data_IF_800215560079
#
_entry.id   IF_800215560079
#
_cell.length_a   1.000
_cell.length_b   1.000
_cell.length_c   1.000
_cell.angle_alpha   90.00
_cell.angle_beta   90.00
_cell.angle_gamma   90.00
#
_symmetry.space_group_name_H-M   'P 1'
#
loop_
_entity.id
_entity.type
_entity.pdbx_description
1 polymer ?
#
# COMPACT_ATOMS: atom_id res chain seq x y z
N UNK A 1 13.57 -14.25 0.99
CA UNK A 1 13.95 -12.91 0.82
C UNK A 1 15.06 -12.58 -0.57
N UNK A 2 16.64 -13.26 -0.83
CA UNK A 2 17.12 -12.15 -2.54
C UNK A 2 16.18 -12.48 -3.26
N UNK A 3 15.27 -13.83 -4.10
CA UNK A 3 14.41 -13.83 -4.88
C UNK A 3 13.35 -13.02 -5.22
N UNK A 4 13.27 -12.06 -3.48
CA UNK A 4 12.15 -11.27 -3.89
C UNK A 4 12.63 -9.87 -4.24
N UNK A 5 14.04 -9.67 -3.63
CA UNK A 5 15.15 -8.32 -4.07
C UNK A 5 15.42 -8.28 -5.64
N UNK A 6 15.84 -9.50 -6.15
CA UNK A 6 16.16 -9.82 -7.73
C UNK A 6 15.08 -9.56 -8.31
N UNK A 7 13.50 -10.25 -8.19
CA UNK A 7 12.53 -10.51 -9.34
C UNK A 7 12.32 -8.26 -9.27
N UNK A 8 12.76 -7.78 -7.96
CA UNK A 8 11.90 -6.76 -7.86
C UNK A 8 13.06 -5.51 -8.96
N UNK A 9 14.38 -5.82 -9.07
CA UNK A 9 15.26 -5.11 -9.93
C UNK A 9 14.98 -5.66 -11.21
N UNK A 10 14.86 -6.44 -12.12
CA UNK A 10 14.33 -7.50 -12.44
C UNK A 10 13.58 -7.02 -13.27
N UNK A 11 12.15 -6.21 -12.77
CA UNK A 11 10.85 -5.64 -13.63
C UNK A 11 11.39 -4.63 -14.33
N UNK A 12 12.41 -3.72 -14.27
CA UNK A 12 12.77 -2.76 -15.51
C UNK A 12 13.31 -3.20 -16.30
N UNK A 13 13.92 -4.23 -16.22
CA UNK A 13 14.58 -4.93 -17.35
C UNK A 13 13.49 -6.15 -18.52
N UNK A 14 12.82 -6.94 -17.85
CA UNK A 14 12.23 -7.70 -18.50
C UNK A 14 10.93 -7.47 -18.51
N UNK A 15 10.09 -6.34 -18.12
CA UNK A 15 8.77 -5.68 -18.32
C UNK A 15 8.54 -4.75 -19.15
N UNK A 16 9.68 -4.13 -19.50
CA UNK A 16 9.96 -3.46 -21.04
C UNK A 16 10.05 -4.05 -21.62
N UNK A 17 10.89 -5.66 -22.41
CA UNK A 17 10.66 -6.54 -23.54
C UNK A 17 9.76 -7.30 -23.70
N UNK A 18 8.61 -7.49 -22.71
CA UNK A 18 6.84 -8.22 -22.65
C UNK A 18 6.27 -7.56 -24.19
N UNK A 19 5.45 -8.48 -24.78
CA UNK A 19 4.57 -8.16 -25.73
C UNK A 19 3.28 -7.14 -25.29
N UNK A 20 3.07 -6.36 -25.75
CA UNK A 20 2.29 -5.43 -25.45
C UNK A 20 0.85 -5.76 -25.14
N UNK A 21 0.54 -6.76 -25.77
CA UNK A 21 -1.02 -7.22 -25.89
C UNK A 21 -0.93 -8.70 -24.78
N UNK A 22 0.41 -8.53 -24.13
CA UNK A 22 0.06 -9.76 -22.94
C UNK A 22 0.85 -9.08 -21.46
N UNK A 23 0.62 -7.80 -21.41
CA UNK A 23 1.16 -7.04 -20.42
C UNK A 23 -0.65 -7.04 -19.26
N UNK A 24 -1.71 -6.89 -19.68
CA UNK A 24 -2.72 -6.47 -19.64
C UNK A 24 -3.28 -8.02 -18.57
N UNK A 25 -3.02 -9.59 -19.18
CA UNK A 25 -3.15 -10.38 -18.13
C UNK A 25 -2.04 -10.46 -17.33
N UNK A 26 -0.60 -10.27 -17.34
CA UNK A 26 0.22 -10.43 -16.26
C UNK A 26 -0.38 -9.68 -15.41
N UNK A 27 -0.57 -8.48 -15.68
CA UNK A 27 -1.17 -7.51 -14.54
C UNK A 27 -2.24 -7.98 -13.57
N UNK A 28 -3.22 -8.45 -14.21
CA UNK A 28 -4.31 -9.42 -14.04
C UNK A 28 -3.99 -10.32 -13.23
N UNK A 29 -3.02 -11.14 -13.51
CA UNK A 29 -2.80 -12.28 -12.81
C UNK A 29 -1.58 -12.30 -11.90
N UNK A 30 -0.67 -11.23 -11.49
CA UNK A 30 -0.46 -10.78 -10.89
C UNK A 30 -1.05 -9.90 -9.77
N UNK A 31 -2.13 -9.53 -9.87
CA UNK A 31 -2.90 -8.77 -9.04
C UNK A 31 -3.72 -9.98 -8.03
N UNK A 32 -4.32 -10.96 -8.94
CA UNK A 32 -4.82 -12.02 -8.32
C UNK A 32 -4.01 -13.21 -7.45
N UNK A 33 -3.23 -13.48 -8.27
CA UNK A 33 -2.20 -14.27 -7.27
C UNK A 33 -1.91 -14.07 -6.08
N UNK A 34 -1.54 -12.54 -6.25
CA UNK A 34 -1.07 -12.18 -4.57
C UNK A 34 -2.40 -11.67 -3.66
N UNK A 35 -3.54 -11.52 -4.46
CA UNK A 35 -4.74 -11.30 -3.37
C UNK A 35 -4.87 -12.67 -2.63
N UNK A 36 -4.60 -13.85 -3.50
CA UNK A 36 -5.15 -15.52 -3.03
C UNK A 36 -3.57 -16.13 -2.50
N UNK A 37 -2.42 -15.37 -2.30
CA UNK A 37 -1.31 -15.83 -1.37
C UNK A 37 -1.71 -15.83 -0.15
N UNK A 38 -1.19 -16.94 0.61
CA UNK A 38 -1.45 -17.04 2.51
C UNK A 38 -0.38 -16.48 2.72
N UNK A 39 1.15 -17.03 2.07
CA UNK A 39 2.68 -16.65 3.12
C UNK A 39 2.37 -14.82 2.99
N UNK A 40 2.82 -14.64 4.02
CA UNK A 40 3.08 -13.01 3.87
C UNK A 40 4.01 -12.54 3.30
N UNK A 41 5.48 -12.95 3.21
CA UNK A 41 6.58 -12.97 2.69
C UNK A 41 6.43 -12.75 1.62
N UNK A 42 5.85 -13.66 0.88
CA UNK A 42 5.36 -13.79 -0.52
C UNK A 42 4.45 -12.68 -1.33
N UNK A 43 3.51 -12.69 -0.17
CA UNK A 43 2.51 -11.32 -0.50
C UNK A 43 3.36 -10.23 -0.76
N UNK A 44 3.96 -9.75 0.27
CA UNK A 44 5.21 -8.77 0.34
C UNK A 44 6.00 -8.58 -0.46
N UNK A 45 6.24 -9.56 -0.84
CA UNK A 45 7.70 -9.89 -2.68
C UNK A 45 6.79 -9.41 -3.72
N UNK A 46 5.66 -9.56 -3.81
CA UNK A 46 4.90 -9.73 -5.20
C UNK A 46 4.19 -8.26 -5.15
N UNK A 47 3.55 -7.81 -3.94
CA UNK A 47 3.60 -5.91 -3.95
C UNK A 47 4.07 -5.22 -4.46
N UNK A 48 5.60 -5.52 -3.71
CA UNK A 48 6.57 -4.87 -4.17
C UNK A 48 7.18 -5.13 -5.82
N UNK A 49 7.12 -5.93 -6.39
CA UNK A 49 6.79 -6.04 -7.79
C UNK A 49 5.69 -5.22 -8.41
N UNK A 50 4.48 -5.69 -8.10
CA UNK A 50 3.42 -4.43 -8.59
C UNK A 50 3.81 -3.19 -8.61
N UNK A 51 4.32 -2.69 -7.58
CA UNK A 51 4.86 -1.19 -7.64
C UNK A 51 5.82 -0.67 -8.20
N UNK A 52 6.65 -1.75 -8.66
CA UNK A 52 7.37 -1.56 -9.82
C UNK A 52 7.60 -1.53 -10.72
N UNK A 53 6.24 -2.23 -11.24
CA UNK A 53 5.99 -2.26 -12.57
C UNK A 53 4.89 -1.49 -12.76
N UNK A 54 3.85 -0.61 -11.56
CA UNK A 54 3.54 0.64 -11.55
C UNK A 54 4.15 1.26 -11.86
N UNK A 55 5.12 1.59 -11.47
CA UNK A 55 6.42 3.00 -11.51
C UNK A 55 6.46 3.19 -13.20
N UNK A 56 6.45 2.25 -14.07
CA UNK A 56 6.92 1.83 -15.52
C UNK A 56 5.12 2.43 -16.41
N UNK A 57 4.37 1.25 -15.96
CA UNK A 57 2.97 1.67 -16.76
C UNK A 57 1.98 2.81 -16.03
N UNK A 58 2.09 3.48 -15.14
CA UNK A 58 1.41 4.33 -14.73
C UNK A 58 2.58 5.98 -15.59
N UNK A 59 3.55 5.53 -15.54
CA UNK A 59 4.05 6.99 -16.35
C UNK A 59 4.02 7.35 -17.81
N UNK A 60 3.56 5.83 -18.12
CA UNK A 60 3.38 5.88 -19.35
C UNK A 60 1.80 5.79 -20.05
N UNK A 61 1.13 6.24 -19.07
CA UNK A 61 -0.18 6.43 -18.73
C UNK A 61 -1.16 4.80 -18.91
N UNK A 62 -0.71 3.89 -18.83
CA UNK A 62 -1.45 2.52 -18.59
C UNK A 62 -1.51 2.33 -17.61
N UNK A 63 -2.44 0.77 -17.39
CA UNK A 63 -2.59 0.63 -15.78
C UNK A 63 -3.51 0.96 -15.63
N UNK A 64 -4.76 2.04 -15.84
CA UNK A 64 -5.70 2.42 -15.25
C UNK A 64 -6.58 2.21 -14.49
N UNK A 65 -6.59 0.86 -14.95
CA UNK A 65 -7.65 0.14 -13.86
C UNK A 65 -6.81 -0.09 -12.21
N UNK A 66 -5.57 -0.17 -12.06
CA UNK A 66 -4.89 -0.04 -10.79
C UNK A 66 -5.77 0.53 -10.00
N UNK A 67 -6.53 2.19 -9.75
CA UNK A 67 -6.61 2.42 -8.41
C UNK A 67 -7.98 1.80 -8.05
N UNK A 68 -8.77 1.34 -9.51
CA UNK A 68 -10.10 0.47 -8.75
C UNK A 68 -9.91 -0.18 -8.13
N UNK A 69 -9.12 -1.16 -8.73
CA UNK A 69 -8.66 -2.06 -7.67
C UNK A 69 -8.07 -2.58 -6.46
N UNK A 70 -7.53 -1.58 -6.06
CA UNK A 70 -6.76 -1.37 -4.76
C UNK A 70 -7.82 -0.67 -3.97
N UNK A 71 -8.79 0.20 -4.72
CA UNK A 71 -9.57 0.47 -3.48
C UNK A 71 -10.45 -0.65 -3.38
N UNK A 72 -10.91 -1.50 -4.01
CA UNK A 72 -12.08 -2.47 -4.03
C UNK A 72 -10.86 -3.45 -2.72
N UNK A 73 -9.63 -3.73 -2.98
CA UNK A 73 -8.97 -4.38 -2.47
C UNK A 73 -8.72 -4.14 -0.57
N UNK A 74 -8.88 -3.19 -0.32
CA UNK A 74 -8.79 -2.22 0.83
C UNK A 74 -10.06 -2.41 1.18
N UNK A 75 -11.14 -2.25 0.78
CA UNK A 75 -12.70 -2.37 1.56
C UNK A 75 -13.20 -3.39 1.50
N UNK A 76 -12.14 -4.25 0.87
CA UNK A 76 -13.12 -5.82 0.87
C UNK A 76 -13.30 -6.24 1.87
N UNK A 77 -14.82 -7.30 1.88
CA UNK A 77 -15.21 -8.36 3.26
C UNK A 77 -14.25 -8.83 3.57
N UNK A 78 -13.18 -9.26 3.05
CA UNK A 78 -11.95 -10.83 3.78
C UNK A 78 -10.96 -10.28 3.68
N UNK A 79 -10.70 -9.77 5.11
CA UNK A 79 -9.71 -9.18 5.36
C UNK A 79 -7.83 -9.65 4.92
N UNK A 80 -7.67 -10.11 4.52
CA UNK A 80 -6.84 -10.54 3.70
C UNK A 80 -6.16 -10.17 2.48
N UNK A 81 -7.47 -9.75 1.84
CA UNK A 81 -7.64 -8.57 0.60
C UNK A 81 -7.45 -7.24 1.02
N UNK A 82 -7.92 -7.51 2.25
CA UNK A 82 -7.80 -5.74 3.01
C UNK A 82 -6.26 -5.09 2.95
N UNK A 83 -5.57 -6.44 3.65
CA UNK A 83 -4.03 -6.15 3.95
C UNK A 83 -3.35 -6.49 2.64
N UNK A 84 -3.42 -7.23 1.96
CA UNK A 84 -2.94 -6.92 0.17
C UNK A 84 -3.24 -5.90 -0.50
N UNK A 85 -4.39 -5.38 -0.24
CA UNK A 85 -4.63 -3.77 -0.89
C UNK A 85 -3.78 -2.24 -0.51
N UNK A 86 -3.47 -2.43 1.17
CA UNK A 86 -3.48 -1.51 1.47
C UNK A 86 -1.61 -1.67 1.59
N UNK A 87 -0.64 -3.17 1.76
CA UNK A 87 0.27 -3.06 1.56
C UNK A 87 0.95 -2.71 -0.15
N UNK A 88 -0.45 -3.13 -0.87
CA UNK A 88 0.32 -2.42 -2.30
C UNK A 88 0.43 -1.52 -2.53
N UNK A 89 -0.77 -0.31 -1.66
CA UNK A 89 -0.76 1.10 -1.54
C UNK A 89 0.35 1.57 -1.01
N UNK A 90 0.79 1.19 0.16
CA UNK A 90 2.31 1.56 0.63
C UNK A 90 3.46 1.69 0.32
N UNK A 91 3.29 0.30 -0.62
CA UNK A 91 4.50 0.02 -1.46
C UNK A 91 4.77 0.88 -2.34
N UNK A 92 3.71 1.45 -3.34
CA UNK A 92 3.39 2.23 -4.56
C UNK A 92 3.51 3.72 -3.68
N UNK A 93 3.42 3.81 -2.57
CA UNK A 93 3.93 5.36 -2.08
C UNK A 93 5.12 5.58 -1.86
N UNK A 94 5.49 4.57 -1.10
CA UNK A 94 7.31 4.59 -1.11
C UNK A 94 8.54 4.68 -2.31
N UNK A 95 7.48 4.49 -3.70
CA UNK A 95 7.80 4.01 -4.77
C UNK A 95 7.72 5.45 -5.67
N UNK A 96 6.64 6.01 -5.56
CA UNK A 96 6.04 7.04 -6.50
C UNK A 96 5.24 8.09 -5.84
N UNK A 97 5.89 8.30 -4.31
CA UNK A 97 4.50 9.49 -3.79
C UNK A 97 4.12 10.31 -4.31
N UNK A 98 4.67 11.14 -5.40
CA UNK A 98 4.09 12.24 -5.73
C UNK A 98 2.91 12.17 -6.68
N UNK A 99 2.65 10.69 -7.08
CA UNK A 99 1.35 10.71 -7.76
C UNK A 99 -0.07 10.39 -6.99
N UNK A 100 0.35 10.60 -5.34
CA UNK A 100 -1.12 10.86 -4.56
C UNK A 100 -1.05 11.75 -4.25
N UNK A 101 -0.45 13.52 -4.58
CA UNK A 101 -0.97 14.38 -4.35
C UNK A 101 -2.43 14.80 -4.79
N UNK A 102 -2.61 14.27 -6.19
CA UNK A 102 -3.72 14.75 -6.91
C UNK A 102 -4.94 13.92 -5.83
N UNK A 103 -5.02 12.84 -5.47
CA UNK A 103 -5.83 12.43 -4.17
C UNK A 103 -5.73 12.22 -3.33
N UNK A 104 -5.16 12.96 -2.47
CA UNK A 104 -4.88 13.17 -0.87
C UNK A 104 -5.55 12.94 -0.24
N UNK A 105 -7.15 13.86 -0.60
CA UNK A 105 -8.35 13.50 0.50
C UNK A 105 -9.00 12.02 0.56
N UNK A 106 -8.85 11.27 -1.02
CA UNK A 106 -9.72 9.88 -0.61
C UNK A 106 -8.78 9.20 0.10
N UNK A 107 -7.18 9.00 -0.33
CA UNK A 107 -6.44 8.57 0.44
C UNK A 107 -6.62 8.26 1.76
N UNK A 108 -6.61 9.49 2.52
CA UNK A 108 -6.73 10.27 3.65
C UNK A 108 -7.86 9.72 4.56
N UNK A 109 -9.20 9.74 3.12
CA UNK A 109 -10.23 9.06 3.90
C UNK A 109 -10.24 7.22 4.00
N UNK A 110 -9.15 6.66 3.07
CA UNK A 110 -9.43 5.33 3.01
C UNK A 110 -8.45 4.95 4.35
N UNK A 111 -7.32 5.35 4.04
CA UNK A 111 -6.40 5.66 5.36
C UNK A 111 -7.14 5.73 6.90
N UNK A 112 -8.00 6.81 7.03
CA UNK A 112 -9.00 6.64 8.14
C UNK A 112 -9.54 5.61 8.59
N UNK A 113 -10.30 4.85 7.47
CA UNK A 113 -10.84 3.81 7.65
C UNK A 113 -9.75 2.35 7.80
N UNK A 114 -9.08 2.10 7.33
CA UNK A 114 -8.42 1.22 7.34
C UNK A 114 -7.44 0.88 8.55
N UNK A 115 -6.92 2.22 9.48
CA UNK A 115 -6.39 2.50 11.05
C UNK A 115 -6.77 2.04 11.72
N UNK A 116 -8.38 1.65 11.37
CA UNK A 116 -9.41 0.95 12.48
C UNK A 116 -10.24 -0.32 12.02
N UNK A 117 -9.30 -1.16 10.98
CA UNK A 117 -9.71 -1.85 10.66
C UNK A 117 -10.19 -3.10 12.34
N UNK A 118 -11.77 -3.55 11.85
CA UNK A 118 -11.98 -4.39 13.19
C UNK A 118 -11.33 -5.77 13.04
N UNK A 119 -10.71 -6.20 12.30
CA UNK A 119 -10.30 -7.52 12.27
C UNK A 119 -8.71 -8.23 12.17
N UNK A 120 -7.84 -7.34 11.29
CA UNK A 120 -6.62 -7.36 10.68
C UNK A 120 -5.93 -6.72 11.46
N UNK A 121 -4.60 -6.80 11.96
CA UNK A 121 -3.67 -6.02 13.04
C UNK A 121 -2.71 -5.56 11.65
N UNK A 122 -2.34 -6.36 10.58
CA UNK A 122 -1.64 -6.38 9.20
C UNK A 122 -2.16 -5.15 8.86
N UNK A 123 -3.27 -4.85 8.53
CA UNK A 123 -3.78 -3.82 7.82
C UNK A 123 -3.93 -2.06 9.07
N UNK A 124 -4.00 -2.63 10.02
CA UNK A 124 -3.76 -1.21 10.53
C UNK A 124 -2.30 -0.53 10.69
N UNK A 125 -1.18 -1.90 10.81
CA UNK A 125 0.21 -1.89 11.25
C UNK A 125 0.30 -1.49 9.68
N UNK A 126 0.49 -1.75 8.48
CA UNK A 126 0.53 -0.95 6.95
C UNK A 126 -0.30 0.24 6.85
N UNK A 127 -1.65 0.29 7.25
CA UNK A 127 -2.08 1.94 6.94
C UNK A 127 -1.27 2.78 8.49
N UNK A 128 -0.63 2.71 8.83
CA UNK A 128 0.33 3.22 9.68
C UNK A 128 1.73 3.56 8.98
N UNK A 129 2.34 2.76 7.99
CA UNK A 129 3.01 2.84 7.42
C UNK A 129 2.80 3.79 6.38
N UNK A 130 1.71 3.34 5.32
CA UNK A 130 1.19 4.57 4.66
C UNK A 130 1.22 6.03 5.01
N UNK A 131 0.78 6.13 6.23
CA UNK A 131 0.42 7.45 6.59
C UNK A 131 1.84 7.96 7.14
N UNK A 132 2.96 7.15 7.16
CA UNK A 132 4.21 7.93 7.45
C UNK A 132 4.96 8.55 5.67
N UNK A 133 4.93 7.67 5.07
CA UNK A 133 4.31 7.84 3.61
C UNK A 133 4.13 8.84 2.69
N UNK A 134 2.97 8.88 3.29
CA UNK A 134 1.99 9.91 2.60
C UNK A 134 1.87 11.56 3.40
N UNK A 135 2.05 11.57 4.62
CA UNK A 135 2.86 12.58 5.50
C UNK A 135 4.05 13.67 5.29
N UNK A 136 4.84 12.55 4.54
CA UNK A 136 6.06 13.02 3.38
C UNK A 136 5.52 13.81 1.89
N UNK A 137 4.81 14.20 0.97
CA UNK A 137 4.36 14.95 0.26
C UNK A 137 2.88 15.33 0.89
N UNK A 138 2.82 15.71 1.87
CA UNK A 138 1.55 16.34 2.53
C UNK A 138 1.75 17.82 2.08
N UNK A 139 0.98 18.36 1.15
CA UNK A 139 1.30 20.28 1.43
C UNK A 139 0.55 21.27 2.49
N UNK A 140 1.23 20.91 3.56
CA UNK A 140 0.65 21.55 4.72
C UNK A 140 -0.09 23.62 4.19
N UNK A 141 0.70 24.12 3.49
CA UNK A 141 0.17 24.97 3.53
C UNK A 141 -0.39 25.62 2.12
N UNK A 142 -0.68 24.93 1.08
CA UNK A 142 -1.56 24.58 0.39
C UNK A 142 -3.03 23.50 0.56
N UNK A 143 -2.93 22.30 0.98
CA UNK A 143 -3.97 21.60 2.03
C UNK A 143 -4.04 21.62 3.06
N UNK A 144 -4.57 22.47 3.66
CA UNK A 144 -5.13 22.77 5.53
C UNK A 144 -6.31 21.24 5.44
N UNK A 145 -7.45 21.19 4.28
CA UNK A 145 -8.22 20.25 4.75
C UNK A 145 -7.66 18.71 4.45
N UNK A 146 -6.63 18.01 4.01
CA UNK A 146 -5.67 17.11 4.10
C UNK A 146 -5.24 16.89 5.40
N UNK A 147 -4.08 18.02 5.60
CA UNK A 147 -4.03 18.39 6.93
C UNK A 147 -4.40 18.09 8.06
N UNK A 148 -6.03 18.61 7.81
CA UNK A 148 -6.68 18.43 9.21
C UNK A 148 -7.00 16.87 9.16
N UNK A 149 -7.48 16.14 8.02
CA UNK A 149 -7.46 14.57 7.83
C UNK A 149 -6.63 13.66 8.56
N UNK A 150 -5.41 14.30 7.91
CA UNK A 150 -3.99 13.70 8.48
C UNK A 150 -3.90 13.71 10.81
N UNK A 151 -4.09 14.45 10.65
CA UNK A 151 -4.12 15.34 12.03
C UNK A 151 -5.09 14.02 12.98
N UNK A 152 -6.34 14.06 12.06
CA UNK A 152 -7.52 13.53 12.80
C UNK A 152 -7.09 11.81 12.89
N UNK A 153 -5.65 11.01 12.24
CA UNK A 153 -5.80 9.90 12.01
C UNK A 153 -4.69 9.72 12.87
N UNK A 154 -3.92 10.68 13.48
CA UNK A 154 -3.30 10.30 15.01
C UNK A 154 -3.64 9.68 16.11
N UNK A 155 -4.78 9.70 16.69
CA UNK A 155 -5.04 9.07 17.80
C UNK A 155 -5.54 7.84 17.39
N UNK A 156 -5.65 7.52 16.53
CA UNK A 156 -5.90 5.73 16.01
C UNK A 156 -3.95 5.27 15.53
N UNK A 157 -3.53 5.59 15.64
CA UNK A 157 -1.89 5.51 15.66
C UNK A 157 -1.60 5.25 16.53
N UNK A 158 -1.75 6.24 17.68
CA UNK A 158 -1.46 5.80 19.09
C UNK A 158 -2.22 4.47 19.49
N UNK A 159 -3.11 4.30 19.42
CA UNK A 159 -4.48 3.50 19.57
C UNK A 159 -3.59 2.06 19.09
N UNK A 160 -3.10 2.08 17.66
CA UNK A 160 -2.53 0.89 16.82
C UNK A 160 -1.50 0.88 17.75
N UNK A 161 -0.93 1.40 18.29
CA UNK A 161 0.86 1.11 18.62
C UNK A 161 0.88 0.57 20.25
N UNK A 162 -0.60 1.28 21.16
CA UNK A 162 -0.48 1.02 22.30
C UNK A 162 -2.02 -0.42 22.46
N UNK A 163 -2.29 -0.71 21.35
CA UNK A 163 -2.78 -2.42 21.21
C UNK A 163 -1.33 -3.25 21.32
N UNK A 164 -0.36 -2.83 19.91
CA UNK A 164 0.77 -3.80 19.84
C UNK A 164 1.39 -4.16 21.25
N UNK A 165 1.74 -3.06 21.75
CA UNK A 165 2.01 -3.05 23.28
C UNK A 165 1.76 -3.97 24.21
N UNK A 166 0.09 -3.69 24.47
CA UNK A 166 -0.31 -4.53 25.41
C UNK A 166 -0.92 -6.24 24.87
N UNK A 167 -0.71 -5.95 24.01
CA UNK A 167 -0.98 -7.59 23.01
C UNK A 167 0.41 -8.13 23.64
N UNK A 168 1.39 -7.81 23.11
CA UNK A 168 3.06 -8.36 23.60
C UNK A 168 3.65 -8.58 21.75
N UNK A 169 2.93 -8.09 20.94
CA UNK A 169 3.24 -8.06 19.68
C UNK A 169 4.87 -7.09 19.31
N UNK A 170 5.71 -7.57 19.87
CA UNK A 170 7.11 -6.43 19.77
C UNK A 170 7.50 -5.98 18.46
N UNK A 171 7.64 -6.95 17.61
CA UNK A 171 7.43 -6.85 16.23
C UNK A 171 6.93 -5.57 15.37
N UNK A 172 5.61 -5.64 16.19
CA UNK A 172 4.70 -4.87 15.41
C UNK A 172 4.73 -3.28 16.07
N UNK A 173 5.19 -3.55 17.41
CA UNK A 173 5.13 -2.05 18.24
C UNK A 173 6.28 -1.01 17.98
N UNK A 174 7.49 -1.88 17.44
CA UNK A 174 8.70 -1.50 16.78
C UNK A 174 8.43 -0.73 15.57
N UNK A 175 7.74 -1.46 14.89
CA UNK A 175 6.97 -0.89 13.49
C UNK A 175 5.95 0.53 13.80
N UNK A 176 5.61 0.31 14.26
CA UNK A 176 4.53 1.29 14.61
C UNK A 176 4.86 2.24 15.55
N UNK A 177 6.01 2.20 16.11
CA UNK A 177 6.72 3.35 16.99
C UNK A 177 7.82 3.57 16.12
N UNK A 178 8.35 3.81 15.59
CA UNK A 178 9.34 3.87 13.65
C UNK A 178 8.55 5.09 12.93
N UNK A 179 7.17 4.97 12.81
CA UNK A 179 5.95 5.70 12.04
C UNK A 179 6.00 7.11 13.39
#
# INVERSE_FOLDING_TARGET
QLAAIESRKLVKKHWLDLPNDQKPQIREQLLQSTLNEEQSLARHSKARVIASIAQIDLADGQWSDLPDFLQKASTSQTASHREVGVYIIYTLLETMPDMFQENMGAMLQLFTQTIQDPENAEVRINTMLALSEICMVLDTEEDPQSLKAFQNTIPHMVRVLQQAVDDGEEDRAMQAFEV
#
